data_IF_995059186498
#
_entry.id   IF_995059186498
#
_cell.length_a   1.000
_cell.length_b   1.000
_cell.length_c   1.000
_cell.angle_alpha   90.00
_cell.angle_beta   90.00
_cell.angle_gamma   90.00
#
_symmetry.space_group_name_H-M   'P 1'
#
loop_
_entity.id
_entity.type
_entity.pdbx_description
1 polymer ?
#
# COMPACT_ATOMS: atom_id res chain seq x y z
N UNK A 1 -25.47 16.89 -21.25
CA UNK A 1 -26.53 15.67 -20.16
C UNK A 1 -25.04 14.80 -20.31
N UNK A 2 -24.96 14.30 -19.04
CA UNK A 2 -23.97 13.29 -18.91
C UNK A 2 -25.13 11.99 -18.74
N UNK A 3 -24.60 11.20 -19.55
CA UNK A 3 -25.61 9.49 -19.99
C UNK A 3 -24.96 8.75 -19.22
N UNK A 4 -25.65 8.79 -18.39
CA UNK A 4 -25.73 7.38 -17.32
C UNK A 4 -25.58 5.95 -17.91
N UNK A 5 -24.41 5.84 -17.37
CA UNK A 5 -24.13 4.27 -17.77
C UNK A 5 -24.92 3.02 -17.78
N UNK A 6 -25.45 2.39 -18.18
CA UNK A 6 -26.54 1.49 -18.04
C UNK A 6 -26.32 0.60 -16.86
N UNK A 7 -25.04 0.46 -16.49
CA UNK A 7 -24.31 -0.46 -15.69
C UNK A 7 -23.34 0.45 -14.84
N UNK A 8 -24.00 1.41 -13.69
CA UNK A 8 -22.89 2.19 -12.55
C UNK A 8 -21.93 1.24 -11.90
N UNK A 9 -20.61 1.87 -11.96
CA UNK A 9 -19.41 1.00 -11.35
C UNK A 9 -20.17 0.28 -9.48
N UNK A 10 -20.21 -0.69 -9.21
CA UNK A 10 -20.58 -0.92 -8.42
C UNK A 10 -19.68 -1.07 -7.06
N UNK A 11 -18.52 -0.43 -7.46
CA UNK A 11 -17.24 -0.32 -6.96
C UNK A 11 -16.29 1.15 -6.96
N UNK A 12 -15.99 1.62 -5.74
CA UNK A 12 -15.29 3.05 -6.20
C UNK A 12 -14.14 2.80 -6.72
N UNK A 13 -13.31 1.79 -6.41
CA UNK A 13 -12.01 1.55 -7.50
C UNK A 13 -11.91 0.09 -7.74
N UNK A 14 -11.45 0.30 -9.21
CA UNK A 14 -11.04 -0.88 -10.22
C UNK A 14 -9.53 -0.70 -10.57
N UNK A 15 -9.11 -2.25 -10.50
CA UNK A 15 -7.97 -2.23 -11.45
C UNK A 15 -7.88 -2.75 -12.78
N UNK A 16 -7.14 -1.78 -13.20
CA UNK A 16 -6.65 -1.44 -14.56
C UNK A 16 -6.50 -3.28 -15.18
N UNK A 17 -6.85 -3.98 -15.84
CA UNK A 17 -7.20 -5.75 -16.76
C UNK A 17 -5.46 -5.49 -17.13
N UNK A 18 -4.88 -4.82 -17.30
CA UNK A 18 -3.45 -4.46 -18.37
C UNK A 18 -2.16 -3.68 -17.27
N UNK A 19 -2.56 -4.01 -16.21
CA UNK A 19 -1.70 -3.63 -15.37
C UNK A 19 -0.30 -5.13 -14.63
N UNK A 20 0.71 -4.57 -14.95
CA UNK A 20 1.69 -5.72 -15.03
C UNK A 20 1.93 -5.94 -13.66
N UNK A 21 2.31 -6.89 -13.38
CA UNK A 21 3.21 -7.70 -11.64
C UNK A 21 3.93 -6.65 -11.12
N UNK A 22 4.59 -5.74 -12.06
CA UNK A 22 5.48 -4.65 -11.58
C UNK A 22 4.68 -3.49 -11.04
N UNK A 23 3.79 -2.97 -11.70
CA UNK A 23 3.06 -1.64 -11.78
C UNK A 23 2.28 -2.05 -10.25
N UNK A 24 2.06 -3.15 -10.00
CA UNK A 24 0.74 -3.27 -9.05
C UNK A 24 1.74 -3.80 -7.81
N UNK A 25 2.88 -4.09 -8.03
CA UNK A 25 3.85 -4.10 -6.60
C UNK A 25 4.38 -2.60 -6.34
N UNK A 26 5.00 -2.13 -7.41
CA UNK A 26 5.66 -0.68 -7.10
C UNK A 26 4.70 -0.09 -6.29
N UNK A 27 3.26 -0.16 -6.33
CA UNK A 27 2.28 0.75 -6.33
C UNK A 27 1.42 0.20 -5.20
N UNK A 28 2.39 -1.10 -4.84
CA UNK A 28 1.67 -1.55 -3.53
C UNK A 28 3.09 -0.88 -2.19
N UNK A 29 4.24 -0.87 -2.65
CA UNK A 29 5.48 -0.49 -1.77
C UNK A 29 5.28 0.79 -1.70
N UNK A 30 4.63 1.64 -2.73
CA UNK A 30 4.73 3.47 -2.12
C UNK A 30 3.34 3.28 -1.19
N UNK A 31 2.39 2.59 -1.48
CA UNK A 31 1.34 2.74 -0.67
C UNK A 31 1.79 2.56 1.07
N UNK A 32 2.52 1.45 1.10
CA UNK A 32 3.46 0.64 2.03
C UNK A 32 4.37 1.87 2.66
N UNK A 33 5.08 2.45 2.12
CA UNK A 33 6.02 3.52 2.56
C UNK A 33 5.27 4.37 2.67
N UNK A 34 4.16 4.70 2.30
CA UNK A 34 3.11 5.97 3.12
C UNK A 34 2.18 5.78 4.35
N UNK A 35 1.65 4.53 4.47
CA UNK A 35 1.52 3.74 5.64
C UNK A 35 2.23 3.76 6.54
N UNK A 36 3.77 3.95 6.84
CA UNK A 36 4.52 3.36 7.17
C UNK A 36 4.92 5.29 7.88
N UNK A 37 4.58 6.44 6.92
CA UNK A 37 5.55 7.26 7.59
C UNK A 37 3.65 8.23 8.73
N UNK A 38 2.70 7.63 8.01
CA UNK A 38 1.78 7.79 8.88
C UNK A 38 1.42 6.84 10.09
N UNK A 39 2.03 6.05 10.16
CA UNK A 39 2.34 5.05 11.42
C UNK A 39 3.28 5.59 12.67
N UNK A 40 4.51 6.11 11.99
CA UNK A 40 5.42 6.86 12.28
C UNK A 40 4.70 7.88 12.94
N UNK A 41 4.55 8.52 12.55
CA UNK A 41 3.55 10.14 12.57
C UNK A 41 2.66 9.78 13.86
N UNK A 42 1.87 9.23 14.34
CA UNK A 42 0.78 8.85 14.72
C UNK A 42 1.41 8.50 15.86
N UNK A 43 2.87 7.39 15.53
CA UNK A 43 3.14 6.66 17.16
C UNK A 43 3.80 7.91 17.67
N UNK A 44 4.00 9.32 17.17
CA UNK A 44 4.74 10.70 18.33
C UNK A 44 3.30 10.93 18.57
N UNK A 45 2.24 11.17 18.22
CA UNK A 45 1.17 12.14 18.83
C UNK A 45 0.51 11.25 19.74
N UNK A 46 0.61 10.03 20.22
CA UNK A 46 -0.26 8.98 21.11
C UNK A 46 1.25 8.83 22.12
N UNK A 47 0.69 8.40 23.06
CA UNK A 47 1.26 7.68 24.52
C UNK A 47 0.69 6.37 25.14
N UNK A 48 1.52 5.98 25.94
CA UNK A 48 1.87 4.92 26.74
C UNK A 48 1.29 3.73 25.65
N UNK A 49 0.25 2.63 25.93
CA UNK A 49 -0.31 1.38 24.98
C UNK A 49 -0.34 1.91 23.82
N UNK A 50 -1.15 3.18 23.60
CA UNK A 50 -1.26 3.36 22.54
C UNK A 50 0.06 3.90 20.77
N UNK A 51 0.79 4.04 21.68
CA UNK A 51 2.22 4.44 21.05
C UNK A 51 2.86 2.94 20.37
N UNK A 52 2.77 1.74 21.69
CA UNK A 52 3.18 0.68 21.19
C UNK A 52 2.55 0.30 20.03
N UNK A 53 1.21 0.19 20.31
CA UNK A 53 0.19 -0.63 19.05
C UNK A 53 0.96 0.23 17.44
N UNK A 54 1.00 1.61 17.90
CA UNK A 54 1.54 2.19 16.36
C UNK A 54 2.78 2.03 16.07
N UNK A 55 3.63 1.64 16.81
CA UNK A 55 5.43 1.11 16.55
C UNK A 55 5.22 -0.14 15.92
N UNK A 56 3.77 -0.71 16.79
CA UNK A 56 3.86 -2.95 16.38
C UNK A 56 3.28 -2.60 14.65
N UNK A 57 2.33 -1.43 14.51
CA UNK A 57 1.89 -1.37 13.15
C UNK A 57 3.43 -0.94 12.14
N UNK A 58 4.12 -0.34 12.72
CA UNK A 58 5.21 0.58 11.96
C UNK A 58 6.18 -0.58 11.69
N UNK A 59 6.48 -1.52 12.67
CA UNK A 59 7.65 -3.01 12.43
C UNK A 59 6.98 -3.87 11.56
N UNK A 60 5.27 -4.36 11.71
CA UNK A 60 4.61 -4.69 10.55
C UNK A 60 4.54 -4.73 9.38
N UNK A 61 4.74 -3.43 8.85
CA UNK A 61 5.19 -2.57 7.69
C UNK A 61 5.95 -2.36 7.41
N UNK A 62 7.13 -2.61 7.91
CA UNK A 62 8.31 -2.62 7.35
C UNK A 62 8.80 -3.99 6.81
N UNK A 63 8.21 -5.17 7.82
CA UNK A 63 8.73 -6.40 7.10
C UNK A 63 7.86 -6.78 5.80
N UNK A 64 6.29 -6.39 5.81
CA UNK A 64 5.77 -6.17 4.77
C UNK A 64 6.63 -5.46 3.50
N UNK A 65 6.95 -4.18 3.36
CA UNK A 65 7.68 -3.82 2.46
C UNK A 65 8.90 -4.28 1.64
N UNK A 66 9.57 -4.65 2.95
CA UNK A 66 10.58 -5.95 2.54
C UNK A 66 10.44 -7.25 1.59
N UNK A 67 8.71 -8.04 1.44
CA UNK A 67 8.90 -9.13 0.80
C UNK A 67 7.88 -8.41 -0.20
N UNK A 68 7.47 -7.09 -0.05
CA UNK A 68 6.69 -6.36 -1.86
C UNK A 68 8.12 -6.16 -2.38
N UNK A 69 9.21 -5.55 -1.85
CA UNK A 69 10.27 -5.14 -2.42
C UNK A 69 11.01 -6.53 -3.01
N UNK A 70 11.23 -7.47 -2.00
CA UNK A 70 11.92 -9.19 -2.97
C UNK A 70 10.96 -9.15 -4.07
N UNK A 71 9.46 -9.32 -3.92
CA UNK A 71 8.63 -9.90 -4.95
C UNK A 71 8.69 -9.05 -6.05
N UNK A 72 9.13 -7.75 -6.20
CA UNK A 72 8.94 -6.50 -7.23
C UNK A 72 10.59 -7.07 -7.98
N UNK A 73 11.58 -6.96 -6.88
CA UNK A 73 13.35 -7.50 -7.73
C UNK A 73 12.95 -8.98 -8.52
N UNK A 74 12.35 -9.82 -7.92
CA UNK A 74 11.53 -11.15 -8.74
C UNK A 74 11.12 -10.76 -10.01
N UNK A 75 10.04 -10.01 -9.75
CA UNK A 75 9.17 -9.43 -11.07
C UNK A 75 10.02 -9.14 -12.27
N UNK A 76 10.91 -8.23 -12.00
CA UNK A 76 11.96 -7.78 -12.83
C UNK A 76 13.42 -7.67 -12.08
N UNK A 77 14.03 -8.75 -12.70
CA UNK A 77 15.41 -9.23 -12.44
C UNK A 77 16.33 -8.27 -13.00
N UNK A 78 17.00 -7.53 -12.66
CA UNK A 78 18.01 -6.61 -13.07
C UNK A 78 19.05 -7.70 -13.91
N UNK A 79 18.79 -6.77 -15.13
CA UNK A 79 20.15 -7.62 -15.82
C UNK A 79 21.30 -8.03 -15.35
#
# INVERSE_FOLDING_TARGET
MIKDSPNPPTTPFTLRPDLGTETLLANASQDLACLNDIAAHLAFEVEGAQRNMALGICRMLEGVQLLVDKALDQAHPVA
#
